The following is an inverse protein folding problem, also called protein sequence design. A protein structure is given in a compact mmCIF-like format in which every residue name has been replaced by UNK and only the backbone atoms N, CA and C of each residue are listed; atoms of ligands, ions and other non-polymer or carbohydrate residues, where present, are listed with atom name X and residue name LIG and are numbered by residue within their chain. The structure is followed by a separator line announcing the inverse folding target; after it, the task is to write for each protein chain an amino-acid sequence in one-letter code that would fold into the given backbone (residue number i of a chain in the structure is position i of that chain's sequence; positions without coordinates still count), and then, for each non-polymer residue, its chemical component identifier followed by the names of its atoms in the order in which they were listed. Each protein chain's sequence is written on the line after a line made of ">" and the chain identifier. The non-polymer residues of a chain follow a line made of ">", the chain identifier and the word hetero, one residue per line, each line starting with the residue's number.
data_IF_522397891164
#
_entry.id   IF_522397891164
#
_cell.length_a   1.000
_cell.length_b   1.000
_cell.length_c   1.000
_cell.angle_alpha   90.00
_cell.angle_beta   90.00
_cell.angle_gamma   90.00
#
_symmetry.space_group_name_H-M   'P 1'
#
loop_
_entity.id
_entity.type
_entity.pdbx_description
1 polymer ?
#
# COMPACT_ATOMS: atom_id res chain seq x y z
N UNK A 1 14.14 -6.21 -41.62
CA UNK A 1 13.24 -6.40 -40.55
C UNK A 1 13.92 -6.46 -39.16
N UNK A 2 14.30 -5.30 -38.44
CA UNK A 2 14.89 -6.09 -36.82
C UNK A 2 14.66 -5.59 -35.96
N UNK A 3 14.25 -7.10 -35.79
CA UNK A 3 13.31 -7.45 -34.20
C UNK A 3 14.43 -7.40 -33.00
N UNK A 4 15.23 -6.12 -32.67
CA UNK A 4 15.60 -5.76 -31.62
C UNK A 4 14.92 -4.41 -30.94
N UNK A 5 13.91 -4.26 -31.31
CA UNK A 5 13.08 -2.74 -30.32
C UNK A 5 12.07 -3.53 -29.50
N UNK A 6 11.95 -4.66 -29.27
CA UNK A 6 11.28 -5.32 -28.01
C UNK A 6 11.56 -5.30 -26.45
N UNK A 7 13.15 -4.73 -26.26
CA UNK A 7 13.16 -5.14 -24.84
C UNK A 7 13.29 -3.96 -23.96
N UNK A 8 12.36 -3.19 -24.67
CA UNK A 8 13.02 -1.05 -24.36
C UNK A 8 11.57 -0.40 -23.43
N UNK A 9 10.55 -1.48 -23.61
CA UNK A 9 9.21 -1.83 -22.73
C UNK A 9 9.06 -2.14 -21.50
N UNK A 10 10.63 -2.77 -20.35
CA UNK A 10 10.21 -3.21 -19.23
C UNK A 10 10.77 -1.94 -18.28
N UNK A 11 10.88 -0.57 -18.62
CA UNK A 11 11.28 0.05 -17.35
C UNK A 11 10.03 1.86 -16.82
N UNK A 12 9.59 1.07 -16.41
CA UNK A 12 8.12 1.62 -15.38
C UNK A 12 9.08 2.41 -14.53
N UNK A 13 10.33 3.03 -14.62
CA UNK A 13 10.62 3.92 -13.55
C UNK A 13 9.99 4.97 -12.95
N UNK A 14 9.48 4.88 -11.75
CA UNK A 14 9.28 5.62 -10.94
C UNK A 14 7.45 5.39 -10.27
N UNK A 15 7.02 4.29 -10.33
CA UNK A 15 6.10 4.57 -9.32
C UNK A 15 6.43 5.50 -7.99
N UNK A 16 6.54 6.96 -8.48
CA UNK A 16 6.92 7.72 -7.46
C UNK A 16 5.70 6.90 -6.13
N UNK A 17 5.98 6.67 -4.42
CA UNK A 17 5.05 6.29 -3.44
C UNK A 17 4.02 7.13 -3.51
N UNK A 18 2.64 6.83 -4.01
CA UNK A 18 2.00 7.54 -3.90
C UNK A 18 1.01 6.94 -2.61
N UNK A 19 0.95 7.75 -1.48
CA UNK A 19 0.45 7.67 -0.27
C UNK A 19 -0.78 6.50 -0.80
N UNK A 20 -0.70 5.43 -0.55
CA UNK A 20 -2.10 4.21 -0.81
C UNK A 20 -3.08 5.23 0.02
N UNK A 21 -4.38 5.21 -0.38
CA UNK A 21 -5.59 5.43 0.32
C UNK A 21 -5.74 4.87 2.32
N UNK A 22 -4.95 3.42 1.69
CA UNK A 22 -5.21 2.71 3.02
C UNK A 22 -4.49 3.14 3.90
N UNK A 23 -3.54 3.90 3.97
CA UNK A 23 -2.35 4.56 4.96
C UNK A 23 -3.15 5.68 5.70
N UNK A 24 -4.17 6.44 5.20
CA UNK A 24 -4.64 6.86 5.61
C UNK A 24 -5.79 6.45 6.92
N UNK A 25 -5.98 5.50 6.39
CA UNK A 25 -6.92 4.54 7.60
C UNK A 25 -6.06 3.91 9.15
N UNK A 26 -4.97 3.63 8.52
CA UNK A 26 -4.39 2.24 9.63
C UNK A 26 -3.14 3.15 9.60
N UNK A 27 -2.32 3.99 9.29
CA UNK A 27 -0.89 4.98 9.47
C UNK A 27 -1.21 6.36 9.62
N UNK A 28 -2.49 6.83 10.24
CA UNK A 28 -2.85 8.37 10.03
C UNK A 28 -2.67 8.84 11.58
N UNK A 29 -1.20 9.39 11.78
CA UNK A 29 -0.40 10.32 12.81
C UNK A 29 -1.65 11.36 13.75
N UNK A 30 -2.49 11.86 12.55
CA UNK A 30 -3.38 12.78 12.98
C UNK A 30 -4.65 12.61 13.48
N UNK A 31 -5.36 11.05 13.64
CA UNK A 31 -6.53 10.43 13.86
C UNK A 31 -6.21 9.62 14.41
N UNK A 32 -5.13 9.12 15.37
CA UNK A 32 -5.10 7.56 15.98
C UNK A 32 -6.08 7.24 16.19
N UNK A 33 -6.76 7.52 16.71
CA UNK A 33 -8.36 7.32 17.52
C UNK A 33 -8.81 6.49 16.56
N UNK A 34 -9.33 7.15 15.43
CA UNK A 34 -9.96 6.61 14.17
C UNK A 34 -8.84 4.82 13.98
N UNK A 35 -7.86 5.24 13.41
CA UNK A 35 -7.08 3.99 13.47
C UNK A 35 -6.80 2.68 14.40
N UNK A 36 -7.31 3.55 15.59
CA UNK A 36 -6.86 1.96 16.28
C UNK A 36 -8.46 1.19 16.11
N UNK A 37 -9.76 2.36 16.04
CA UNK A 37 -10.91 1.37 15.69
C UNK A 37 -11.13 0.41 14.25
N UNK A 38 -10.40 1.06 13.32
CA UNK A 38 -10.24 0.54 12.29
C UNK A 38 -8.92 -0.85 12.44
N UNK A 39 -7.79 -0.71 13.12
CA UNK A 39 -7.07 -1.82 13.50
C UNK A 39 -7.61 -3.25 14.36
N UNK A 40 -8.57 -2.69 15.59
CA UNK A 40 -9.33 -3.42 16.14
C UNK A 40 -10.60 -4.07 15.36
N UNK A 41 -11.08 -3.46 14.29
CA UNK A 41 -12.08 -4.32 13.48
C UNK A 41 -11.50 -4.68 12.36
N UNK A 42 -10.43 -4.77 12.06
CA UNK A 42 -9.53 -5.78 10.64
C UNK A 42 -8.74 -7.15 11.59
N UNK A 43 -8.21 -6.64 13.00
CA UNK A 43 -7.50 -7.81 14.19
C UNK A 43 -8.64 -9.29 14.37
N UNK A 44 -10.26 -8.32 14.35
CA UNK A 44 -11.23 -9.22 14.21
C UNK A 44 -10.97 -10.67 13.37
N UNK A 45 -10.72 -10.09 12.07
CA UNK A 45 -10.72 -10.58 10.89
C UNK A 45 -9.94 -11.95 11.17
N UNK A 46 -8.72 -11.83 11.71
CA UNK A 46 -7.42 -12.56 11.50
C UNK A 46 -6.36 -11.64 11.04
N UNK A 47 -6.39 -10.57 10.31
CA UNK A 47 -5.10 -9.82 9.95
C UNK A 47 -4.43 -9.09 11.18
N UNK A 48 -3.17 -9.25 10.78
CA UNK A 48 -2.40 -8.29 11.78
C UNK A 48 -1.65 -7.07 11.12
N UNK A 49 -2.02 -6.01 12.42
CA UNK A 49 -1.52 -4.59 11.98
C UNK A 49 0.08 -4.78 11.20
N UNK A 50 1.00 -5.73 11.43
CA UNK A 50 2.20 -5.62 9.91
C UNK A 50 1.62 -5.90 8.97
N UNK A 51 0.41 -6.61 8.67
CA UNK A 51 0.12 -6.55 6.94
C UNK A 51 -0.46 -5.38 6.39
N UNK A 52 -1.52 -4.22 7.31
CA UNK A 52 -2.24 -3.56 7.07
C UNK A 52 -1.49 -2.19 7.28
N UNK A 53 -0.26 -2.14 8.03
CA UNK A 53 1.31 -1.74 7.50
C UNK A 53 1.98 -1.63 6.82
N UNK A 54 2.26 -3.14 5.79
CA UNK A 54 2.98 -3.09 5.24
C UNK A 54 3.21 -2.33 4.05
N UNK A 55 2.54 -1.68 4.03
CA UNK A 55 2.44 -0.29 2.55
C UNK A 55 2.12 -1.40 1.51
N UNK A 56 2.09 -2.37 1.33
CA UNK A 56 1.35 -3.35 0.45
C UNK A 56 -0.46 -2.04 -0.12
N UNK A 57 -0.81 -2.17 -1.54
CA UNK A 57 -1.86 -1.63 -2.05
C UNK A 57 -3.15 -3.31 -1.31
N UNK A 58 -3.92 -2.29 0.23
CA UNK A 58 -5.21 -3.31 0.27
C UNK A 58 -6.47 -3.10 -0.59
#
# INVERSE_FOLDING_TARGET
>A
MPEERLEEVMNDKGASKRRLRSQDWFDNPDHIDMTALYLERFMNYGITPEELRSGKPI
#
